data_IF_754223754097
#
_entry.id   IF_754223754097
#
_cell.length_a   1.000
_cell.length_b   1.000
_cell.length_c   1.000
_cell.angle_alpha   90.00
_cell.angle_beta   90.00
_cell.angle_gamma   90.00
#
_symmetry.space_group_name_H-M   'P 1'
#
loop_
_entity.id
_entity.type
_entity.pdbx_description
1 polymer ?
#
# COMPACT_ATOMS: atom_id res chain seq x y z
N UNK A 1 -4.00 -7.17 -8.48
CA UNK A 1 -3.79 -5.47 -8.44
C UNK A 1 -2.27 -6.08 -8.35
N UNK A 2 -1.23 -5.34 -9.39
CA UNK A 2 0.07 -5.50 -9.42
C UNK A 2 0.88 -4.19 -9.02
N UNK A 3 1.70 -3.86 -8.48
CA UNK A 3 2.78 -2.99 -8.51
C UNK A 3 3.82 -3.14 -8.72
N UNK A 4 4.57 -2.14 -9.18
CA UNK A 4 5.72 -1.67 -9.82
C UNK A 4 6.58 -0.90 -9.82
N UNK A 5 7.78 -0.38 -9.54
CA UNK A 5 8.63 0.58 -10.07
C UNK A 5 8.33 1.12 -11.60
N UNK A 6 8.49 2.34 -11.87
CA UNK A 6 8.52 2.33 -13.29
C UNK A 6 10.11 2.90 -13.49
N UNK A 7 10.59 3.15 -14.60
CA UNK A 7 12.08 3.90 -14.78
C UNK A 7 12.14 5.06 -14.49
N UNK A 8 11.47 6.12 -14.11
CA UNK A 8 11.31 7.55 -13.97
C UNK A 8 11.03 7.90 -12.28
N UNK A 9 11.32 6.58 -11.56
CA UNK A 9 11.10 6.25 -10.38
C UNK A 9 9.46 7.06 -9.59
N UNK A 10 8.15 6.70 -10.44
CA UNK A 10 7.14 6.69 -9.61
C UNK A 10 6.70 5.30 -9.47
N UNK A 11 5.55 4.93 -9.10
CA UNK A 11 5.02 3.74 -8.83
C UNK A 11 3.69 3.60 -9.54
N UNK A 12 3.50 2.17 -10.47
CA UNK A 12 2.56 1.92 -11.04
C UNK A 12 2.02 0.36 -10.45
N UNK A 13 0.72 1.37 -10.27
CA UNK A 13 -0.50 -0.06 -10.02
C UNK A 13 -1.32 -0.42 -10.69
N UNK A 14 -1.25 -1.16 -11.12
CA UNK A 14 -1.93 -1.32 -12.43
C UNK A 14 -2.93 -2.80 -11.82
N UNK A 15 -4.61 -2.21 -11.95
CA UNK A 15 -5.99 -3.13 -11.85
C UNK A 15 -6.26 -3.61 -12.91
N UNK A 16 -6.43 -5.61 -12.79
CA UNK A 16 -6.84 -5.95 -13.63
C UNK A 16 -8.15 -6.05 -13.72
N UNK A 17 -9.41 -5.76 -14.56
CA UNK A 17 -10.67 -5.91 -14.57
C UNK A 17 -11.18 -7.05 -15.05
N UNK A 18 -11.91 -8.10 -14.58
CA UNK A 18 -12.10 -9.33 -14.74
C UNK A 18 -13.67 -9.38 -14.68
N UNK A 19 -13.88 -9.97 -16.24
CA UNK A 19 -15.53 -10.12 -16.44
C UNK A 19 -15.70 -11.93 -16.36
N UNK A 20 -16.43 -12.30 -15.92
CA UNK A 20 -16.94 -13.93 -16.26
C UNK A 20 -15.98 -14.97 -16.07
N UNK A 21 -14.87 -14.32 -15.10
CA UNK A 21 -13.38 -15.31 -15.64
C UNK A 21 -12.66 -14.80 -16.78
N UNK A 22 -12.95 -13.60 -17.42
CA UNK A 22 -11.73 -13.42 -18.56
C UNK A 22 -11.49 -11.88 -18.20
N UNK A 23 -10.12 -11.62 -18.23
CA UNK A 23 -9.53 -10.23 -18.25
C UNK A 23 -10.38 -9.53 -19.51
N UNK A 24 -10.32 -8.54 -19.02
CA UNK A 24 -11.47 -7.50 -20.03
C UNK A 24 -10.39 -6.09 -20.20
N UNK A 25 -10.09 -5.89 -19.22
CA UNK A 25 -8.81 -4.35 -19.59
C UNK A 25 -8.02 -4.43 -18.06
N UNK A 26 -7.22 -3.62 -18.80
CA UNK A 26 -5.85 -3.16 -17.62
C UNK A 26 -6.52 -1.93 -17.43
N UNK A 27 -6.06 -1.37 -15.87
CA UNK A 27 -6.55 0.51 -15.55
C UNK A 27 -5.22 0.18 -14.67
N UNK A 28 -3.62 0.91 -15.82
CA UNK A 28 -2.89 1.16 -14.69
C UNK A 28 -3.47 2.87 -13.79
N UNK A 29 -2.94 3.04 -12.75
CA UNK A 29 -2.41 4.39 -11.57
C UNK A 29 -1.36 4.37 -11.63
N UNK A 30 -0.57 5.39 -12.74
CA UNK A 30 0.73 6.30 -12.13
C UNK A 30 0.45 6.81 -10.87
N UNK A 31 1.67 6.50 -10.00
CA UNK A 31 1.82 7.42 -8.70
C UNK A 31 3.16 8.42 -9.19
N UNK A 32 2.89 9.54 -8.60
CA UNK A 32 4.64 9.73 -8.43
C UNK A 32 5.32 9.54 -6.62
N UNK A 33 6.29 9.71 -6.47
CA UNK A 33 6.87 9.57 -5.19
C UNK A 33 6.20 9.99 -4.27
N UNK A 34 5.28 11.39 -3.72
CA UNK A 34 4.44 12.02 -3.09
C UNK A 34 2.61 11.66 -3.00
N UNK A 35 2.18 11.22 -4.54
CA UNK A 35 1.06 10.20 -4.04
C UNK A 35 0.95 8.99 -3.75
N UNK A 36 2.54 8.35 -3.85
CA UNK A 36 2.29 6.97 -3.57
C UNK A 36 2.71 7.15 -1.78
N UNK A 37 3.15 8.16 -1.55
CA UNK A 37 3.08 8.36 -0.08
C UNK A 37 1.93 8.56 0.67
N UNK A 38 1.32 9.75 0.18
CA UNK A 38 0.03 10.09 0.09
C UNK A 38 -1.14 8.96 0.60
N UNK A 39 -0.95 7.82 -0.47
CA UNK A 39 -2.15 6.80 -0.83
C UNK A 39 -1.25 5.54 0.64
N UNK A 40 -0.07 5.66 0.47
CA UNK A 40 0.27 4.95 1.65
C UNK A 40 -0.01 5.22 3.06
N UNK A 41 0.21 6.41 3.44
CA UNK A 41 -0.19 6.76 5.01
C UNK A 41 -1.72 6.78 5.00
N UNK A 42 -2.68 6.67 4.02
CA UNK A 42 -4.19 7.08 4.29
C UNK A 42 -4.22 5.13 4.14
N UNK A 43 -3.45 4.42 3.46
CA UNK A 43 -3.87 3.10 3.54
C UNK A 43 -3.54 2.79 5.33
N UNK A 44 -2.01 3.10 5.37
CA UNK A 44 -2.15 2.98 7.31
C UNK A 44 -3.21 3.43 8.19
N UNK A 45 -3.45 4.46 8.13
CA UNK A 45 -4.64 5.43 9.03
C UNK A 45 -5.72 4.30 8.81
N UNK A 46 -6.33 4.28 7.37
CA UNK A 46 -7.38 3.22 7.45
C UNK A 46 -7.37 1.79 8.18
N UNK A 47 -6.12 1.11 8.09
CA UNK A 47 -6.08 0.08 8.48
C UNK A 47 -5.56 0.11 10.19
N UNK A 48 -5.41 1.57 10.76
CA UNK A 48 -4.85 1.15 12.04
C UNK A 48 -6.09 0.63 13.08
N UNK A 49 -7.24 0.41 12.90
CA UNK A 49 -8.35 -0.12 13.99
C UNK A 49 -7.62 -1.81 14.14
N UNK A 50 -7.04 -2.20 13.05
CA UNK A 50 -7.11 -3.44 12.59
C UNK A 50 -6.08 -4.49 13.13
N UNK A 51 -5.71 -5.16 13.84
CA UNK A 51 -4.93 -5.83 14.48
C UNK A 51 -3.72 -6.67 13.07
N UNK A 52 -2.53 -5.91 13.03
CA UNK A 52 -1.91 -6.27 11.77
C UNK A 52 -1.67 -8.13 11.64
N UNK A 53 -1.12 -8.56 10.62
CA UNK A 53 -1.07 -10.19 10.01
C UNK A 53 0.24 -10.08 10.62
N UNK A 54 0.59 -11.12 10.76
CA UNK A 54 2.56 -11.54 11.53
C UNK A 54 3.41 -10.97 10.37
N UNK A 55 2.97 -10.82 9.46
CA UNK A 55 4.01 -10.93 8.03
C UNK A 55 3.47 -8.86 7.32
N UNK A 56 2.82 -8.54 8.24
CA UNK A 56 2.48 -6.99 8.17
C UNK A 56 3.60 -6.04 7.62
N UNK A 57 3.80 -5.21 6.91
CA UNK A 57 4.79 -4.34 7.03
C UNK A 57 5.46 -3.72 7.89
N UNK A 58 6.72 -3.17 8.45
CA UNK A 58 7.24 -2.68 9.28
C UNK A 58 6.51 -1.33 9.28
N UNK A 59 5.68 -0.23 8.67
CA UNK A 59 5.03 0.61 9.08
C UNK A 59 3.69 0.14 9.65
N UNK A 60 3.33 -0.87 9.71
CA UNK A 60 2.30 -1.58 10.38
C UNK A 60 2.26 -2.08 11.69
N UNK A 61 3.59 -2.25 12.22
CA UNK A 61 4.06 -2.79 13.27
C UNK A 61 4.05 -1.77 14.69
N UNK A 62 3.79 -2.54 16.06
CA UNK A 62 4.30 -1.61 16.71
C UNK A 62 5.51 -0.90 17.18
N UNK A 63 5.54 0.00 17.08
CA UNK A 63 6.90 0.92 17.16
C UNK A 63 7.26 0.85 19.30
N UNK A 64 8.22 0.17 18.77
CA UNK A 64 8.17 0.41 20.99
C UNK A 64 9.81 1.16 20.47
N UNK A 65 9.31 2.46 20.98
CA UNK A 65 10.56 3.48 21.48
C UNK A 65 10.98 3.13 22.68
N UNK A 66 12.71 3.59 22.73
CA UNK A 66 13.74 2.81 23.80
C UNK A 66 13.14 3.53 25.62
N UNK A 67 12.24 4.02 25.40
CA UNK A 67 11.64 4.74 26.61
C UNK A 67 10.08 4.48 26.96
N UNK A 68 9.88 3.05 25.90
CA UNK A 68 8.71 2.35 26.48
C UNK A 68 7.46 2.60 25.98
N UNK A 69 7.88 3.81 25.51
CA UNK A 69 6.31 4.24 24.53
C UNK A 69 5.87 3.44 23.08
N UNK A 70 4.33 2.95 23.35
CA UNK A 70 3.64 2.43 21.99
C UNK A 70 3.21 3.17 21.14
N UNK A 71 3.34 3.36 19.61
CA UNK A 71 2.32 3.79 18.98
C UNK A 71 1.65 2.57 18.01
N UNK A 72 0.42 2.57 17.85
CA UNK A 72 -0.61 1.87 17.62
C UNK A 72 -0.73 2.31 16.47
#
# INVERSE_FOLDING_TARGET
MRVSPDRDGCLTVTLGIVRLGRRVALAPLVLSVDEAEQLHAGLCFALAPETPPMDAPECRKSVRYPDGRQQY
#
